data_IF_267146594292
#
_entry.id   IF_267146594292
#
_cell.length_a   1.000
_cell.length_b   1.000
_cell.length_c   1.000
_cell.angle_alpha   90.00
_cell.angle_beta   90.00
_cell.angle_gamma   90.00
#
_symmetry.space_group_name_H-M   'P 1'
#
loop_
_entity.id
_entity.type
_entity.pdbx_description
1 polymer ?
#
# COMPACT_ATOMS: atom_id res chain seq x y z
N UNK A 1 -13.91 34.24 -37.59
CA UNK A 1 -14.75 34.93 -38.87
C UNK A 1 -15.92 34.70 -38.92
N UNK A 2 -16.81 34.06 -38.09
CA UNK A 2 -18.66 33.63 -38.43
C UNK A 2 -19.49 34.37 -37.32
N UNK A 3 -18.56 34.94 -37.11
CA UNK A 3 -19.27 35.98 -35.56
C UNK A 3 -20.64 37.21 -36.58
N UNK A 4 -20.69 36.93 -38.03
CA UNK A 4 -21.40 38.14 -38.04
C UNK A 4 -23.29 37.44 -38.50
N UNK A 5 -23.34 36.27 -38.49
CA UNK A 5 -24.77 35.86 -38.95
C UNK A 5 -25.53 35.41 -38.16
N UNK A 6 -25.49 34.87 -36.79
CA UNK A 6 -25.96 34.62 -35.86
C UNK A 6 -25.76 35.12 -34.59
N UNK A 7 -25.69 36.75 -34.02
CA UNK A 7 -25.88 36.89 -32.87
C UNK A 7 -25.25 36.79 -32.01
N UNK A 8 -23.34 35.99 -32.38
CA UNK A 8 -23.01 35.30 -31.27
C UNK A 8 -22.13 36.39 -30.87
N UNK A 9 -22.35 36.83 -29.30
CA UNK A 9 -21.69 37.96 -28.31
C UNK A 9 -20.60 37.55 -28.71
N UNK A 10 -19.49 39.03 -28.32
CA UNK A 10 -18.13 38.93 -27.87
C UNK A 10 -18.15 37.50 -26.44
N UNK A 11 -18.69 37.88 -25.64
CA UNK A 11 -19.14 37.06 -24.38
C UNK A 11 -18.83 35.25 -25.04
N UNK A 12 -19.57 34.82 -25.89
CA UNK A 12 -20.12 33.67 -26.02
C UNK A 12 -18.44 33.44 -26.56
N UNK A 13 -17.71 34.41 -27.39
CA UNK A 13 -16.40 33.72 -27.90
C UNK A 13 -15.37 33.32 -26.81
N UNK A 14 -15.31 34.27 -26.01
CA UNK A 14 -14.40 34.24 -24.53
C UNK A 14 -14.68 33.43 -23.85
N UNK A 15 -16.03 32.85 -23.86
CA UNK A 15 -16.39 31.56 -22.94
C UNK A 15 -16.00 30.67 -23.47
N UNK A 16 -16.09 30.41 -25.19
CA UNK A 16 -15.80 29.50 -25.51
C UNK A 16 -13.99 29.05 -25.43
N UNK A 17 -13.19 29.93 -26.10
CA UNK A 17 -11.98 30.42 -25.66
C UNK A 17 -11.24 29.90 -24.18
N UNK A 18 -12.47 29.93 -22.93
CA UNK A 18 -11.84 30.31 -21.55
C UNK A 18 -12.57 28.05 -21.49
N UNK A 19 -13.09 27.83 -21.92
CA UNK A 19 -13.30 26.32 -21.98
C UNK A 19 -12.33 25.63 -22.34
N UNK A 20 -11.99 25.90 -23.57
CA UNK A 20 -11.06 25.16 -24.28
C UNK A 20 -9.36 25.34 -23.81
N UNK A 21 -9.45 26.34 -23.12
CA UNK A 21 -8.00 26.55 -22.24
C UNK A 21 -7.90 25.94 -21.50
N UNK A 22 -9.12 25.75 -20.21
CA UNK A 22 -9.55 24.81 -19.21
C UNK A 22 -8.91 23.09 -19.26
N UNK A 23 -9.50 22.82 -20.79
CA UNK A 23 -9.43 21.31 -21.18
C UNK A 23 -7.92 21.06 -21.59
N UNK A 24 -6.87 22.18 -22.15
CA UNK A 24 -5.83 22.18 -22.57
C UNK A 24 -4.67 22.53 -21.43
N UNK A 25 -5.32 22.91 -20.22
CA UNK A 25 -4.25 23.04 -19.16
C UNK A 25 -5.11 21.76 -18.17
N UNK A 26 -5.69 20.89 -18.35
CA UNK A 26 -6.08 19.61 -18.02
C UNK A 26 -5.30 18.51 -18.60
N UNK A 27 -4.53 18.50 -19.65
CA UNK A 27 -4.11 17.50 -20.30
C UNK A 27 -2.67 17.37 -19.29
N UNK A 28 -1.37 18.50 -19.03
CA UNK A 28 -0.55 18.22 -18.66
C UNK A 28 -0.76 17.57 -16.87
N UNK A 29 -1.49 17.57 -16.51
CA UNK A 29 -2.04 17.52 -15.09
C UNK A 29 -2.27 15.41 -15.15
N UNK A 30 -3.31 15.10 -16.17
CA UNK A 30 -3.21 14.11 -15.98
C UNK A 30 -1.78 13.04 -16.88
N UNK A 31 -1.20 13.67 -18.04
CA UNK A 31 0.03 13.35 -17.90
C UNK A 31 1.02 13.06 -16.71
N UNK A 32 0.80 14.32 -16.05
CA UNK A 32 1.65 13.72 -14.56
C UNK A 32 1.30 12.88 -13.67
N UNK A 33 -0.16 12.74 -13.89
CA UNK A 33 -0.61 11.44 -12.96
C UNK A 33 -0.34 9.95 -13.60
N UNK A 34 -0.54 10.24 -14.95
CA UNK A 34 0.43 8.24 -15.39
C UNK A 34 1.21 8.59 -15.24
N UNK A 35 2.33 9.84 -15.24
CA UNK A 35 3.52 8.90 -15.05
C UNK A 35 4.15 8.80 -13.54
N UNK A 36 3.74 9.52 -12.54
CA UNK A 36 3.80 9.00 -10.96
C UNK A 36 3.07 7.91 -10.75
N UNK A 37 2.15 7.33 -11.40
CA UNK A 37 1.31 5.74 -11.23
C UNK A 37 2.62 5.05 -11.95
N UNK A 38 3.28 5.34 -13.16
CA UNK A 38 3.81 4.43 -13.76
C UNK A 38 5.61 4.57 -12.94
N UNK A 39 5.60 5.24 -12.64
CA UNK A 39 7.05 5.37 -11.52
C UNK A 39 6.66 4.52 -10.53
N UNK A 40 5.41 4.81 -9.65
CA UNK A 40 4.89 3.86 -8.52
C UNK A 40 4.97 2.66 -8.44
N UNK A 41 4.36 2.20 -10.05
CA UNK A 41 4.74 0.56 -10.18
C UNK A 41 6.02 0.42 -10.39
N UNK A 42 6.45 0.95 -11.23
CA UNK A 42 7.88 0.62 -11.46
C UNK A 42 9.05 0.31 -10.18
N UNK A 43 8.36 0.89 -9.35
CA UNK A 43 8.77 1.22 -7.84
C UNK A 43 8.64 -0.52 -6.81
N UNK A 44 6.94 -0.41 -7.41
CA UNK A 44 6.86 -1.86 -7.15
C UNK A 44 7.24 -3.10 -7.59
N UNK A 45 7.84 -2.92 -8.57
CA UNK A 45 8.65 -3.96 -9.31
C UNK A 45 9.81 -4.29 -9.13
N UNK A 46 10.37 -3.33 -8.26
CA UNK A 46 11.83 -3.25 -8.03
C UNK A 46 12.58 -3.02 -9.51
N UNK A 47 12.03 -1.99 -10.70
CA UNK A 47 12.72 -1.61 -11.90
C UNK A 47 13.08 0.04 -11.55
N UNK A 48 14.15 0.43 -12.62
CA UNK A 48 13.59 2.09 -13.07
C UNK A 48 12.55 2.41 -13.40
N UNK A 49 12.45 3.81 -13.46
CA UNK A 49 11.60 4.26 -14.12
C UNK A 49 11.25 4.43 -15.63
N UNK A 50 10.19 4.14 -15.98
CA UNK A 50 10.17 3.60 -17.58
C UNK A 50 9.05 3.97 -17.63
N UNK A 51 8.31 4.01 -18.80
CA UNK A 51 7.16 3.56 -19.66
C UNK A 51 6.88 2.41 -19.27
N UNK A 52 5.36 2.60 -19.02
CA UNK A 52 4.89 0.87 -19.62
C UNK A 52 3.44 0.86 -20.38
N UNK A 53 3.79 -0.25 -20.89
CA UNK A 53 2.42 -0.50 -22.36
C UNK A 53 1.39 -1.21 -21.85
N UNK A 54 0.26 -0.05 -21.87
CA UNK A 54 -0.62 -0.24 -21.64
C UNK A 54 -2.02 -0.69 -22.70
N UNK A 55 -3.10 -1.69 -22.22
CA UNK A 55 -4.19 -1.89 -22.84
C UNK A 55 -5.06 -0.86 -23.38
N UNK A 56 -5.80 -1.20 -24.40
CA UNK A 56 -7.01 -0.22 -23.95
C UNK A 56 -8.35 -0.64 -23.27
N UNK A 57 -8.99 0.93 -22.39
CA UNK A 57 -9.99 0.68 -21.41
C UNK A 57 -11.01 -0.18 -22.17
N UNK A 58 -11.58 0.18 -23.12
CA UNK A 58 -13.02 -0.38 -23.72
C UNK A 58 -12.94 -2.06 -23.73
N UNK A 59 -11.50 -3.01 -23.84
CA UNK A 59 -11.09 -4.32 -23.67
C UNK A 59 -11.23 -4.63 -22.81
N UNK A 60 -10.82 -4.18 -21.27
CA UNK A 60 -10.99 -4.85 -19.83
C UNK A 60 -12.23 -5.75 -19.72
N UNK A 61 -12.03 -6.54 -19.35
CA UNK A 61 -13.07 -7.23 -18.56
C UNK A 61 -12.52 -7.51 -17.08
N UNK A 62 -13.55 -6.82 -16.00
CA UNK A 62 -13.62 -7.11 -14.90
C UNK A 62 -14.39 -8.29 -14.66
N UNK A 63 -13.70 -9.08 -13.39
CA UNK A 63 -14.31 -10.25 -12.87
C UNK A 63 -15.94 -9.71 -12.24
N UNK A 64 -16.93 -10.69 -13.54
CA UNK A 64 -18.14 -10.19 -12.90
C UNK A 64 -18.71 -10.49 -11.36
N UNK A 65 -18.17 -11.61 -10.68
CA UNK A 65 -18.56 -11.95 -9.35
C UNK A 65 -17.03 -12.35 -8.46
N UNK A 66 -17.14 -11.37 -7.53
CA UNK A 66 -16.03 -12.03 -6.05
C UNK A 66 -17.00 -13.09 -5.30
N UNK A 67 -16.48 -14.53 -5.40
CA UNK A 67 -16.79 -15.19 -3.95
C UNK A 67 -17.18 -14.43 -2.86
N UNK A 68 -17.71 -13.65 -1.86
CA UNK A 68 -17.79 -13.19 -0.65
C UNK A 68 -17.31 -14.26 0.22
N UNK A 69 -16.17 -14.31 0.86
CA UNK A 69 -15.66 -15.00 1.86
C UNK A 69 -14.74 -15.05 1.77
N UNK A 70 -13.62 -14.54 2.30
CA UNK A 70 -11.89 -14.60 2.39
C UNK A 70 -12.19 -15.95 3.66
N UNK A 71 -11.66 -16.77 3.15
CA UNK A 71 -11.12 -17.83 4.41
C UNK A 71 -10.10 -17.21 4.98
N UNK A 72 -10.11 -17.16 6.70
CA UNK A 72 -9.09 -16.72 7.55
C UNK A 72 -7.96 -17.50 7.43
N UNK A 73 -7.43 -18.54 6.54
CA UNK A 73 -6.44 -18.90 5.49
C UNK A 73 -5.84 -18.06 4.66
N UNK A 74 -6.51 -16.91 4.17
CA UNK A 74 -5.54 -16.60 3.17
C UNK A 74 -5.82 -14.84 3.51
N UNK A 75 -5.93 -14.74 5.14
CA UNK A 75 -5.45 -13.57 5.79
C UNK A 75 -4.23 -13.91 6.30
N UNK A 76 -4.20 -14.98 7.04
CA UNK A 76 -3.00 -16.00 7.51
C UNK A 76 -1.86 -15.69 6.00
N UNK A 77 -2.08 -15.93 5.17
CA UNK A 77 -0.90 -15.23 4.08
C UNK A 77 -0.30 -14.04 3.88
N UNK A 78 -1.38 -13.17 4.25
CA UNK A 78 -0.69 -11.81 4.28
C UNK A 78 0.61 -11.46 4.91
N UNK A 79 1.53 -10.58 4.30
CA UNK A 79 3.25 -10.17 5.00
C UNK A 79 3.08 -10.04 6.12
N UNK A 80 1.96 -8.74 6.04
CA UNK A 80 2.08 -8.14 7.01
C UNK A 80 1.13 -8.80 8.28
N UNK A 81 0.88 -9.85 8.03
CA UNK A 81 -0.21 -10.33 9.36
C UNK A 81 1.13 -11.74 9.57
N UNK A 82 1.45 -12.00 8.78
CA UNK A 82 3.12 -12.85 8.90
C UNK A 82 3.80 -12.36 9.93
N UNK A 83 4.25 -11.24 9.38
CA UNK A 83 5.24 -10.30 10.13
C UNK A 83 4.96 -10.28 11.87
N UNK A 84 3.40 -9.95 12.05
CA UNK A 84 2.97 -9.58 13.28
C UNK A 84 3.06 -11.17 14.27
N UNK A 85 3.02 -12.11 13.71
CA UNK A 85 2.75 -13.60 13.60
C UNK A 85 3.86 -13.54 14.41
N UNK A 86 5.06 -13.72 13.62
CA UNK A 86 6.21 -13.94 13.20
C UNK A 86 6.98 -12.66 15.53
N UNK A 87 6.88 -11.68 15.30
CA UNK A 87 6.80 -10.76 16.21
C UNK A 87 6.49 -10.97 17.58
N UNK A 88 4.89 -11.95 17.54
CA UNK A 88 4.34 -12.25 18.48
C UNK A 88 5.30 -13.45 18.95
N UNK A 89 5.97 -14.48 18.28
CA UNK A 89 6.57 -15.85 18.18
C UNK A 89 7.83 -15.26 19.07
N UNK A 90 8.16 -14.47 18.05
CA UNK A 90 9.43 -13.36 18.90
C UNK A 90 10.01 -13.22 20.37
N UNK A 91 8.51 -12.13 20.57
CA UNK A 91 8.61 -11.37 21.84
C UNK A 91 8.04 -13.02 22.65
N UNK A 92 7.38 -14.07 22.81
CA UNK A 92 6.97 -14.97 23.61
C UNK A 92 8.70 -15.60 23.88
N UNK A 93 9.35 -15.94 22.82
CA UNK A 93 11.02 -16.82 23.45
C UNK A 93 11.68 -15.68 23.78
N UNK A 94 11.12 -14.32 23.87
CA UNK A 94 12.28 -13.45 24.85
C UNK A 94 11.91 -14.05 26.52
N UNK A 95 10.25 -13.62 26.64
CA UNK A 95 9.73 -14.32 28.07
C UNK A 95 10.17 -15.71 28.19
N UNK A 96 10.65 -16.47 27.78
CA UNK A 96 11.44 -17.97 28.05
C UNK A 96 12.66 -17.90 28.38
N UNK A 97 13.10 -17.06 27.65
CA UNK A 97 14.24 -16.29 27.85
C UNK A 97 14.47 -15.64 29.27
N UNK A 98 13.91 -14.61 28.92
CA UNK A 98 13.82 -14.07 30.74
C UNK A 98 13.27 -14.82 32.08
N UNK A 99 12.84 -15.76 31.80
CA UNK A 99 12.70 -17.28 32.48
C UNK A 99 13.61 -17.78 32.86
N UNK A 100 14.24 -18.50 31.70
CA UNK A 100 15.56 -19.07 32.02
C UNK A 100 16.65 -18.40 32.65
N UNK A 101 16.96 -17.07 32.72
CA UNK A 101 17.47 -16.45 33.46
C UNK A 101 17.39 -16.55 35.13
N UNK A 102 16.09 -17.54 35.69
CA UNK A 102 16.02 -17.88 36.83
C UNK A 102 16.60 -19.20 37.39
N UNK A 103 17.43 -19.65 36.13
CA UNK A 103 17.96 -21.28 36.80
C UNK A 103 19.10 -21.08 36.26
N UNK A 104 20.51 -21.96 36.79
CA UNK A 104 21.65 -22.15 37.36
C UNK A 104 22.15 -22.52 35.82
N UNK A 105 23.28 -21.46 35.34
CA UNK A 105 23.95 -21.10 34.08
C UNK A 105 24.68 -22.27 34.27
N UNK A 106 25.19 -22.98 33.26
CA UNK A 106 26.51 -24.23 33.15
C UNK A 106 27.48 -23.47 31.88
N UNK A 107 28.44 -22.94 32.71
CA UNK A 107 29.31 -22.37 31.14
C UNK A 107 30.58 -23.62 30.89
N UNK A 108 30.79 -23.93 30.28
CA UNK A 108 31.66 -24.80 29.86
C UNK A 108 32.95 -24.06 28.63
N UNK A 109 34.42 -23.83 29.61
CA UNK A 109 35.24 -23.13 28.95
C UNK A 109 36.40 -24.04 28.45
N UNK A 110 36.79 -23.92 27.16
CA UNK A 110 38.22 -24.42 27.11
C UNK A 110 39.44 -23.89 26.57
N UNK A 111 40.32 -24.11 27.07
CA UNK A 111 41.70 -23.51 26.56
C UNK A 111 42.99 -24.21 26.03
N UNK A 112 43.66 -23.83 25.00
CA UNK A 112 44.41 -24.91 24.63
C UNK A 112 45.68 -23.88 24.09
N UNK A 113 47.08 -23.98 24.66
CA UNK A 113 47.89 -23.11 23.77
C UNK A 113 49.31 -24.35 24.27
N UNK A 114 50.56 -23.88 23.64
CA UNK A 114 51.88 -24.24 23.97
C UNK A 114 52.73 -23.17 24.11
N UNK A 115 52.94 -23.47 25.11
CA UNK A 115 54.11 -23.09 26.33
C UNK A 115 55.63 -22.91 25.80
N UNK A 116 56.39 -22.34 25.41
CA UNK A 116 57.71 -22.25 25.12
C UNK A 116 58.49 -21.17 26.32
N UNK A 117 59.31 -21.88 26.92
CA UNK A 117 60.10 -20.99 27.60
C UNK A 117 61.18 -20.37 26.98
N UNK A 118 61.52 -20.31 25.62
CA UNK A 118 62.75 -19.48 25.04
C UNK A 118 62.22 -19.25 23.64
N UNK A 119 62.14 -18.08 23.59
CA UNK A 119 61.62 -16.88 22.08
C UNK A 119 61.44 -17.32 20.90
N UNK A 120 62.05 -18.93 21.03
CA UNK A 120 62.85 -19.30 19.24
C UNK A 120 61.35 -20.45 19.05
N UNK A 121 60.28 -19.93 18.27
CA UNK A 121 59.21 -21.23 17.56
C UNK A 121 58.83 -22.10 18.30
N UNK A 122 58.01 -23.04 17.66
CA UNK A 122 57.18 -24.18 18.68
C UNK A 122 58.48 -25.59 18.10
N UNK A 123 59.51 -25.54 19.15
CA UNK A 123 60.60 -26.34 19.19
C UNK A 123 60.26 -27.96 19.99
N UNK A 124 58.89 -28.05 20.77
CA UNK A 124 58.62 -28.74 21.83
C UNK A 124 57.51 -29.41 21.31
N UNK A 125 56.67 -30.32 20.80
CA UNK A 125 55.07 -31.14 20.69
C UNK A 125 54.76 -31.54 22.38
N UNK A 126 55.53 -31.67 23.67
CA UNK A 126 55.63 -31.93 24.88
C UNK A 126 54.73 -31.48 25.74
N UNK A 127 55.03 -29.73 24.98
CA UNK A 127 54.68 -28.81 26.05
C UNK A 127 52.72 -28.41 25.83
N UNK A 128 52.38 -28.87 24.89
CA UNK A 128 50.34 -28.65 24.76
C UNK A 128 50.01 -28.73 26.48
N UNK A 129 49.34 -27.52 26.56
CA UNK A 129 48.44 -27.14 27.83
C UNK A 129 47.09 -27.15 27.33
N UNK A 130 46.51 -28.46 27.94
CA UNK A 130 44.79 -28.43 27.17
C UNK A 130 44.15 -27.96 28.56
N UNK A 131 43.55 -27.10 28.90
CA UNK A 131 42.29 -27.11 30.42
C UNK A 131 41.00 -26.87 29.82
N UNK A 132 39.99 -27.57 30.45
CA UNK A 132 38.29 -27.69 30.65
C UNK A 132 37.77 -27.42 31.57
N UNK A 133 37.10 -26.85 31.66
CA UNK A 133 36.33 -25.89 33.42
C UNK A 133 35.11 -25.58 32.82
N UNK A 134 34.53 -26.60 33.43
CA UNK A 134 33.22 -26.17 34.08
C UNK A 134 32.76 -25.51 34.83
N UNK A 135 31.64 -25.08 34.58
CA UNK A 135 31.61 -23.06 36.05
C UNK A 135 30.10 -23.66 36.02
N UNK A 136 29.39 -23.52 37.35
CA UNK A 136 27.66 -23.56 37.34
C UNK A 136 27.48 -22.42 38.12
N UNK A 137 26.63 -21.15 37.61
CA UNK A 137 26.44 -19.88 37.94
C UNK A 137 25.21 -19.83 38.31
N UNK A 138 24.93 -19.51 39.34
CA UNK A 138 23.48 -19.27 39.89
C UNK A 138 23.13 -17.89 40.69
N UNK A 139 22.56 -16.80 40.10
CA UNK A 139 22.54 -15.13 40.75
C UNK A 139 21.00 -15.58 41.55
N UNK A 140 21.76 -15.64 42.86
CA UNK A 140 20.69 -15.56 44.22
C UNK A 140 19.95 -14.50 44.58
N UNK A 141 20.77 -13.61 44.38
CA UNK A 141 20.71 -12.02 44.85
C UNK A 141 20.32 -10.73 43.36
N UNK A 142 20.01 -10.62 42.81
CA UNK A 142 20.47 -9.68 41.34
C UNK A 142 19.55 -8.34 41.80
N UNK A 143 19.39 -7.95 42.76
CA UNK A 143 18.56 -6.45 43.24
C UNK A 143 17.27 -6.70 42.42
N UNK A 144 16.74 -7.37 41.92
CA UNK A 144 14.89 -7.60 41.60
C UNK A 144 15.43 -7.49 40.02
N UNK A 145 16.27 -7.48 39.29
CA UNK A 145 16.87 -7.19 37.99
C UNK A 145 16.15 -8.02 37.05
N UNK A 146 16.16 -9.15 37.15
CA UNK A 146 15.71 -10.16 36.89
C UNK A 146 13.89 -10.74 36.91
N UNK A 147 13.50 -10.00 38.29
CA UNK A 147 12.08 -9.77 38.46
C UNK A 147 11.42 -9.02 37.15
N UNK A 148 12.28 -7.59 37.39
CA UNK A 148 11.79 -6.49 36.60
C UNK A 148 11.83 -7.17 35.04
N UNK A 149 13.02 -7.68 34.33
CA UNK A 149 13.11 -8.55 33.25
C UNK A 149 12.00 -8.86 32.89
N UNK A 150 11.53 -10.34 33.81
CA UNK A 150 10.46 -11.06 33.44
C UNK A 150 9.27 -10.29 32.78
N UNK A 151 9.02 -8.89 33.78
CA UNK A 151 8.14 -8.47 33.87
C UNK A 151 7.43 -7.71 32.40
N UNK A 152 8.48 -7.14 32.28
CA UNK A 152 9.07 -6.40 31.04
C UNK A 152 8.80 -7.25 30.04
N UNK A 153 9.01 -8.31 29.73
CA UNK A 153 9.30 -9.55 28.65
C UNK A 153 7.61 -9.83 28.74
N UNK A 154 7.20 -9.76 29.27
CA UNK A 154 5.38 -10.16 29.92
C UNK A 154 4.98 -9.75 29.09
N UNK A 155 5.18 -8.12 29.94
CA UNK A 155 4.20 -6.98 29.14
C UNK A 155 4.53 -7.07 27.55
N UNK A 156 5.92 -7.30 27.04
CA UNK A 156 6.26 -6.67 25.53
C UNK A 156 5.43 -7.91 24.80
N UNK A 157 4.93 -9.44 25.37
CA UNK A 157 4.20 -10.42 24.76
C UNK A 157 3.07 -10.12 24.48
N UNK A 158 2.47 -9.35 25.54
CA UNK A 158 1.16 -9.38 25.63
C UNK A 158 0.65 -7.84 24.65
N UNK A 159 1.80 -7.20 24.55
CA UNK A 159 1.46 -5.86 23.34
C UNK A 159 1.57 -6.54 21.96
N UNK A 160 2.78 -7.47 21.92
CA UNK A 160 2.91 -7.85 20.75
C UNK A 160 1.34 -8.84 20.29
N UNK A 161 1.02 -9.53 21.57
CA UNK A 161 -0.24 -10.44 21.04
C UNK A 161 -1.72 -9.29 20.53
N UNK A 162 -2.00 -8.51 21.09
CA UNK A 162 -2.69 -7.15 20.90
C UNK A 162 -2.39 -6.60 19.22
N UNK A 163 -1.04 -6.22 18.87
CA UNK A 163 -0.66 -6.10 17.66
C UNK A 163 -1.07 -6.97 16.71
N UNK A 164 -0.47 -8.54 17.13
CA UNK A 164 -1.56 -9.08 16.43
C UNK A 164 -2.78 -9.17 15.66
N UNK A 165 -3.66 -9.38 16.98
CA UNK A 165 -4.91 -9.08 16.71
C UNK A 165 -5.52 -7.70 15.93
N UNK A 166 -4.99 -6.65 16.44
CA UNK A 166 -4.98 -5.92 15.80
C UNK A 166 -4.25 -5.65 13.76
N UNK A 167 -3.33 -6.43 13.62
CA UNK A 167 -3.13 -6.79 12.16
C UNK A 167 -4.57 -7.36 11.53
N UNK A 168 -4.53 -8.61 11.85
CA UNK A 168 -5.73 -9.45 11.81
C UNK A 168 -6.90 -8.76 11.59
N UNK A 169 -7.61 -8.17 12.63
CA UNK A 169 -8.47 -6.90 11.78
C UNK A 169 -8.55 -6.01 11.37
N UNK A 170 -7.79 -5.37 10.87
CA UNK A 170 -7.56 -4.36 9.69
C UNK A 170 -7.21 -5.13 8.32
N UNK A 171 -6.87 -6.31 8.04
CA UNK A 171 -7.04 -7.21 7.39
C UNK A 171 -7.80 -7.24 6.98
N UNK A 172 -8.62 -8.02 7.58
CA UNK A 172 -10.41 -8.07 7.62
C UNK A 172 -11.18 -7.09 7.17
N UNK A 173 -10.98 -5.98 7.91
CA UNK A 173 -11.49 -4.56 7.59
C UNK A 173 -11.21 -4.12 6.02
N UNK A 174 -10.09 -4.14 5.39
CA UNK A 174 -9.46 -3.67 4.50
C UNK A 174 -10.20 -4.51 3.08
N UNK A 175 -10.14 -5.72 3.43
CA UNK A 175 -10.97 -6.74 2.51
C UNK A 175 -12.56 -6.09 2.41
N UNK A 176 -13.12 -6.41 3.92
CA UNK A 176 -14.25 -5.52 4.00
C UNK A 176 -14.61 -4.19 2.86
N UNK A 177 -14.11 -3.27 3.28
CA UNK A 177 -13.67 -2.32 2.38
C UNK A 177 -13.69 -2.25 0.85
N UNK A 178 -12.72 -3.23 0.49
CA UNK A 178 -12.65 -3.40 -1.14
C UNK A 178 -13.75 -3.68 -1.69
N UNK A 179 -14.39 -4.91 -0.97
CA UNK A 179 -15.86 -5.77 -1.45
C UNK A 179 -16.62 -4.71 -1.71
N UNK A 180 -16.96 -3.88 -0.29
CA UNK A 180 -18.27 -2.71 -0.23
C UNK A 180 -17.91 -1.66 -1.58
N UNK A 181 -16.69 -1.41 -1.57
CA UNK A 181 -16.14 -0.30 -2.47
C UNK A 181 -16.48 -0.66 -4.51
N UNK A 182 -16.48 -1.98 -4.51
CA UNK A 182 -16.40 -2.66 -5.84
C UNK A 182 -17.83 -3.05 -6.30
N UNK A 183 -18.89 -3.19 -5.07
CA UNK A 183 -20.27 -2.85 -4.93
C UNK A 183 -20.75 -1.85 -5.14
N UNK A 184 -20.66 -0.84 -4.65
CA UNK A 184 -20.82 1.06 -5.24
C UNK A 184 -19.97 0.89 -6.46
N UNK A 185 -19.07 0.97 -6.99
CA UNK A 185 -19.00 0.91 -8.09
C UNK A 185 -19.21 0.38 -9.02
N UNK A 186 -19.59 -0.77 -8.50
CA UNK A 186 -20.65 -1.80 -10.13
C UNK A 186 -21.86 -1.18 -10.02
N UNK A 187 -22.47 -0.27 -8.73
CA UNK A 187 -23.76 0.30 -9.41
C UNK A 187 -24.03 1.58 -9.41
N UNK A 188 -23.13 2.10 -9.72
CA UNK A 188 -22.37 3.28 -10.52
C UNK A 188 -22.18 4.08 -11.22
N UNK A 189 -21.24 2.36 -11.90
CA UNK A 189 -21.51 2.28 -13.23
C UNK A 189 -22.73 2.45 -14.27
N UNK A 190 -23.47 1.73 -13.92
CA UNK A 190 -24.55 1.44 -14.07
C UNK A 190 -25.29 3.27 -14.67
N UNK A 191 -25.53 3.73 -13.20
CA UNK A 191 -26.06 5.47 -13.26
C UNK A 191 -25.12 6.18 -13.85
N UNK A 192 -24.03 6.19 -14.26
CA UNK A 192 -23.12 6.76 -15.22
C UNK A 192 -22.94 6.67 -16.25
N UNK A 193 -23.27 5.32 -16.93
CA UNK A 193 -23.51 5.14 -18.22
C UNK A 193 -25.14 6.22 -18.76
N UNK A 194 -25.86 5.84 -17.78
CA UNK A 194 -27.06 6.48 -18.25
C UNK A 194 -26.89 8.18 -18.42
N UNK A 195 -25.96 8.48 -17.23
CA UNK A 195 -25.80 10.22 -17.15
C UNK A 195 -25.02 10.52 -18.82
N UNK A 196 -24.22 9.35 -19.16
CA UNK A 196 -23.57 10.13 -20.27
C UNK A 196 -24.38 10.03 -21.45
N UNK A 197 -25.54 9.04 -21.87
CA UNK A 197 -26.31 8.88 -22.56
C UNK A 197 -27.26 10.54 -23.02
N UNK A 198 -28.14 10.37 -21.72
CA UNK A 198 -28.51 11.44 -21.24
C UNK A 198 -28.17 12.87 -21.71
N UNK A 199 -26.88 13.30 -21.05
CA UNK A 199 -26.10 14.35 -21.15
C UNK A 199 -25.34 14.24 -22.94
N UNK A 200 -25.42 13.24 -23.49
CA UNK A 200 -25.10 13.01 -24.93
C UNK A 200 -26.45 13.34 -25.97
N UNK A 201 -27.16 13.18 -25.60
CA UNK A 201 -28.74 13.37 -26.19
C UNK A 201 -28.89 15.42 -25.73
N UNK A 202 -29.12 15.72 -24.47
CA UNK A 202 -29.44 17.10 -24.20
C UNK A 202 -28.16 17.84 -25.17
N UNK A 203 -26.98 17.59 -25.49
CA UNK A 203 -25.62 18.24 -26.25
C UNK A 203 -26.47 18.38 -27.65
N UNK A 204 -26.70 17.10 -28.22
CA UNK A 204 -27.17 17.05 -29.74
C UNK A 204 -28.38 17.84 -29.79
N UNK A 205 -29.65 17.57 -29.10
CA UNK A 205 -30.91 18.55 -28.96
C UNK A 205 -30.33 20.04 -28.93
N UNK A 206 -29.66 20.55 -27.93
CA UNK A 206 -29.57 21.67 -27.63
C UNK A 206 -28.50 22.36 -29.07
N UNK A 207 -28.05 21.66 -29.11
CA UNK A 207 -27.17 22.19 -31.28
C UNK A 207 -27.96 22.42 -32.50
N UNK A 208 -29.37 21.43 -32.23
CA UNK A 208 -30.16 21.32 -33.23
C UNK A 208 -31.23 22.88 -32.79
N UNK A 209 -31.28 22.81 -31.95
CA UNK A 209 -32.18 23.95 -31.16
C UNK A 209 -31.68 25.47 -31.38
N UNK A 210 -30.15 25.20 -31.35
CA UNK A 210 -29.48 26.36 -31.52
C UNK A 210 -29.44 26.43 -33.33
N UNK A 211 -29.49 25.40 -34.07
CA UNK A 211 -29.21 25.75 -35.52
C UNK A 211 -31.26 26.32 -36.00
N UNK A 212 -32.03 26.00 -35.41
CA UNK A 212 -32.97 26.59 -35.35
C UNK A 212 -33.42 27.59 -35.09
N UNK A 213 -32.35 28.40 -34.47
CA UNK A 213 -32.54 29.88 -33.82
C UNK A 213 -33.43 30.23 -32.70
N UNK A 214 -33.60 28.36 -31.75
CA UNK A 214 -34.48 29.13 -30.82
C UNK A 214 -33.64 28.68 -29.46
N UNK A 215 -32.40 28.41 -29.51
CA UNK A 215 -31.25 28.45 -28.09
C UNK A 215 -30.01 28.93 -28.43
N UNK A 216 -29.09 29.92 -27.84
CA UNK A 216 -28.32 30.60 -27.35
C UNK A 216 -26.78 29.59 -27.78
N UNK A 217 -25.59 30.28 -28.08
CA UNK A 217 -24.75 29.14 -27.98
C UNK A 217 -24.10 28.78 -27.13
N UNK A 218 -24.42 29.63 -25.55
CA UNK A 218 -24.44 29.75 -24.69
C UNK A 218 -24.90 28.36 -24.03
N UNK A 219 -26.11 27.67 -24.45
CA UNK A 219 -26.43 26.55 -24.17
C UNK A 219 -26.27 25.28 -24.87
N UNK A 220 -25.36 25.54 -26.01
CA UNK A 220 -25.20 24.67 -26.75
C UNK A 220 -23.08 24.48 -25.74
N UNK A 221 -22.90 25.50 -25.17
CA UNK A 221 -21.75 25.34 -24.54
C UNK A 221 -22.01 24.79 -23.25
N UNK A 222 -22.75 24.86 -22.58
CA UNK A 222 -22.96 24.54 -21.75
C UNK A 222 -23.23 22.68 -21.14
N UNK A 223 -24.21 22.44 -22.65
CA UNK A 223 -24.51 21.08 -22.80
C UNK A 223 -23.47 20.09 -23.60
N UNK A 224 -22.23 20.82 -23.99
CA UNK A 224 -21.11 20.12 -24.13
C UNK A 224 -20.39 19.92 -22.92
N UNK A 225 -20.00 20.73 -22.16
CA UNK A 225 -19.18 20.93 -20.76
C UNK A 225 -19.57 19.32 -19.91
N UNK A 226 -21.11 19.69 -20.26
CA UNK A 226 -21.95 18.62 -18.87
C UNK A 226 -21.79 17.46 -19.66
N UNK A 227 -21.70 16.85 -20.82
CA UNK A 227 -21.30 15.66 -21.90
C UNK A 227 -20.00 15.52 -21.42
N UNK A 228 -19.10 16.56 -21.45
CA UNK A 228 -17.49 16.04 -21.28
C UNK A 228 -17.11 15.61 -19.54
N UNK A 229 -17.94 16.49 -19.02
CA UNK A 229 -17.83 16.25 -17.60
C UNK A 229 -18.50 14.64 -17.13
N UNK A 230 -19.62 14.19 -17.76
CA UNK A 230 -20.46 13.05 -17.57
C UNK A 230 -19.27 12.04 -17.90
N UNK A 231 -18.66 12.12 -19.09
CA UNK A 231 -17.89 11.19 -19.57
C UNK A 231 -16.69 11.00 -19.04
N UNK A 232 -15.85 11.88 -18.17
CA UNK A 232 -14.24 11.98 -17.65
C UNK A 232 -15.37 11.45 -16.28
N UNK A 233 -16.25 11.21 -15.78
CA UNK A 233 -16.62 10.86 -14.39
C UNK A 233 -17.44 9.16 -14.37
N UNK A 234 -17.23 8.98 -15.77
CA UNK A 234 -17.44 7.18 -16.00
C UNK A 234 -16.36 6.41 -16.61
N UNK A 235 -15.03 7.04 -16.93
CA UNK A 235 -14.05 6.94 -16.56
C UNK A 235 -13.32 6.49 -15.20
#
# INVERSE_FOLDING_TARGET
KDAGIYGTTSAAVEQSRTAYAQVMASLPDIRQSIRETENALCLMLHQPAQSIARGVLEEQQLPTEFSVGIPLQLLSNRPDVKAAEMSLAANYYNTNSARAAFYPQITLSGSGGWTNNSGAGIVNPGKLLASVIGSLTQPLFYRGANIARLKQAKAQEEQAKIQFQTALLNAGNEVSNALHLYQMEKDKAVSRTIQVNSARQAASDTKELFNLGTSTYLEVLSAEQSYLSAQLAEV
#
